data_IF_757893829427
#
_entry.id   IF_757893829427
#
_cell.length_a   1.000
_cell.length_b   1.000
_cell.length_c   1.000
_cell.angle_alpha   90.00
_cell.angle_beta   90.00
_cell.angle_gamma   90.00
#
_symmetry.space_group_name_H-M   'P 1'
#
loop_
_entity.id
_entity.type
_entity.pdbx_description
1 polymer ?
#
# COMPACT_ATOMS: atom_id res chain seq x y z
N UNK A 1 4.92 1.61 -8.47
CA UNK A 1 6.18 1.62 -9.34
C UNK A 1 7.17 2.45 -8.94
N UNK A 2 6.50 3.63 -9.10
CA UNK A 2 8.27 4.64 -8.82
C UNK A 2 8.73 4.54 -7.16
N UNK A 3 8.06 4.57 -6.42
CA UNK A 3 8.57 4.20 -5.06
C UNK A 3 9.26 2.74 -4.69
N UNK A 4 8.53 2.05 -5.07
CA UNK A 4 9.58 0.38 -5.12
C UNK A 4 11.09 0.79 -6.27
N UNK A 5 10.84 1.03 -6.97
CA UNK A 5 11.92 1.18 -8.18
C UNK A 5 13.59 1.88 -6.82
N UNK A 6 12.83 3.12 -6.57
CA UNK A 6 13.70 4.03 -5.90
C UNK A 6 13.72 3.42 -4.30
N UNK A 7 13.20 2.46 -3.56
CA UNK A 7 13.07 1.91 -2.45
C UNK A 7 14.40 0.71 -2.91
N UNK A 8 14.19 0.00 -3.97
CA UNK A 8 15.20 -0.83 -4.30
C UNK A 8 16.84 -0.45 -4.68
N UNK A 9 16.77 0.81 -5.22
CA UNK A 9 18.01 1.38 -5.29
C UNK A 9 18.86 1.71 -4.47
N UNK A 10 17.86 2.42 -3.16
CA UNK A 10 18.48 3.08 -2.42
C UNK A 10 19.02 2.08 -1.20
N UNK A 11 18.52 0.85 -1.33
CA UNK A 11 18.80 -0.32 -0.67
C UNK A 11 19.86 -1.31 -1.01
N UNK A 12 20.04 -0.67 -1.97
CA UNK A 12 21.44 -1.66 -3.20
C UNK A 12 21.08 -3.08 -3.98
N UNK A 13 20.01 -3.30 -3.34
CA UNK A 13 19.16 -4.74 -4.46
C UNK A 13 19.18 -4.51 -5.85
N UNK A 14 20.04 -4.77 -6.15
CA UNK A 14 19.99 -4.86 -8.07
C UNK A 14 19.70 -5.95 -8.50
N UNK A 15 19.89 -7.52 -7.65
CA UNK A 15 19.32 -8.46 -8.14
C UNK A 15 18.29 -8.90 -7.86
N UNK A 16 17.05 -9.27 -8.32
CA UNK A 16 16.16 -8.76 -8.26
C UNK A 16 15.45 -10.13 -8.94
N UNK A 17 14.38 -11.02 -8.18
CA UNK A 17 13.25 -11.92 -8.51
C UNK A 17 11.56 -11.43 -8.09
N UNK A 18 11.08 -11.93 -8.76
CA UNK A 18 9.38 -11.72 -8.54
C UNK A 18 8.48 -12.69 -8.89
N UNK A 19 7.91 -12.74 -7.90
CA UNK A 19 6.60 -13.30 -7.18
C UNK A 19 5.54 -13.01 -7.63
N UNK A 20 4.58 -13.52 -8.36
CA UNK A 20 3.13 -12.86 -8.72
C UNK A 20 2.15 -14.04 -8.28
N UNK A 21 1.04 -13.65 -7.43
CA UNK A 21 0.49 -14.23 -6.61
C UNK A 21 -0.86 -14.09 -7.41
N UNK A 22 -1.17 -13.64 -8.29
CA UNK A 22 -2.63 -13.53 -9.11
C UNK A 22 -1.85 -12.89 -10.34
N UNK A 23 -3.16 -12.46 -11.22
CA UNK A 23 -2.62 -11.44 -12.34
C UNK A 23 -2.71 -9.94 -12.19
N UNK A 24 -1.64 -9.12 -11.99
CA UNK A 24 -0.86 -8.46 -11.75
C UNK A 24 0.05 -7.30 -12.92
N UNK A 25 -1.13 -6.39 -13.27
CA UNK A 25 0.06 -5.40 -14.17
C UNK A 25 1.28 -4.72 -13.33
N UNK A 26 2.21 -5.32 -14.23
CA UNK A 26 3.89 -4.81 -13.41
C UNK A 26 4.76 -4.45 -14.43
N UNK A 27 4.14 -4.03 -15.49
CA UNK A 27 4.28 -3.56 -16.57
C UNK A 27 5.60 -2.12 -16.53
N UNK A 28 4.90 -1.21 -15.75
CA UNK A 28 5.35 -0.16 -15.42
C UNK A 28 6.62 -0.08 -14.39
N UNK A 29 6.75 -0.81 -13.53
CA UNK A 29 7.49 -1.66 -12.66
C UNK A 29 8.88 -2.09 -13.42
N UNK A 30 8.62 -3.45 -14.34
CA UNK A 30 9.67 -3.53 -15.09
C UNK A 30 9.95 -2.97 -16.30
N UNK A 31 9.57 -1.82 -16.63
CA UNK A 31 10.02 -0.41 -17.91
C UNK A 31 11.27 0.18 -16.77
N UNK A 32 10.47 0.48 -15.67
CA UNK A 32 11.72 1.11 -15.13
C UNK A 32 13.14 0.64 -14.44
N UNK A 33 12.66 -0.97 -14.30
CA UNK A 33 13.94 -1.62 -13.97
C UNK A 33 14.77 -2.28 -15.60
N UNK A 34 14.42 -2.50 -16.43
CA UNK A 34 14.95 -2.82 -17.53
C UNK A 34 15.58 -1.41 -18.16
N UNK A 35 14.89 -0.23 -17.77
CA UNK A 35 15.92 1.22 -18.04
C UNK A 35 17.23 1.62 -17.45
N UNK A 36 17.26 0.67 -16.52
CA UNK A 36 18.33 1.21 -15.59
C UNK A 36 19.63 -0.33 -16.04
N UNK A 37 20.44 -0.41 -15.97
CA UNK A 37 21.35 -1.14 -16.38
C UNK A 37 22.51 -1.85 -14.98
N UNK A 38 21.73 -1.06 -14.16
CA UNK A 38 22.86 -1.96 -12.74
C UNK A 38 21.83 -3.01 -12.00
N UNK A 39 20.18 -2.83 -12.84
CA UNK A 39 19.22 -3.79 -12.18
C UNK A 39 19.45 -5.13 -12.84
N UNK A 40 19.65 -6.37 -12.63
CA UNK A 40 19.72 -7.54 -12.63
C UNK A 40 17.76 -8.04 -12.52
N UNK A 41 17.17 -8.25 -13.23
CA UNK A 41 15.97 -9.22 -13.18
C UNK A 41 16.16 -10.62 -13.89
N UNK A 42 16.05 -11.72 -12.10
CA UNK A 42 16.29 -12.70 -12.34
C UNK A 42 14.47 -13.89 -12.76
N UNK A 43 13.93 -14.18 -12.20
CA UNK A 43 13.12 -14.95 -12.39
C UNK A 43 11.62 -14.29 -11.89
N UNK A 44 11.02 -14.65 -12.75
CA UNK A 44 9.18 -13.90 -12.41
C UNK A 44 8.48 -15.51 -12.60
N UNK A 45 7.87 -15.79 -10.98
CA UNK A 45 7.59 -16.83 -10.57
C UNK A 45 5.89 -16.72 -10.53
N UNK A 46 5.59 -17.17 -11.44
CA UNK A 46 3.74 -16.74 -11.88
C UNK A 46 3.06 -18.31 -10.43
N UNK A 47 2.43 -17.27 -9.87
CA UNK A 47 1.63 -18.69 -8.80
C UNK A 47 0.28 -18.66 -8.68
N UNK A 48 -0.42 -17.74 -9.93
CA UNK A 48 -1.81 -17.88 -10.24
C UNK A 48 -2.38 -19.17 -10.42
N UNK A 49 -1.94 -19.89 -10.79
CA UNK A 49 -2.12 -21.14 -11.50
C UNK A 49 -2.19 -22.29 -10.31
N UNK A 50 -1.96 -22.21 -9.20
CA UNK A 50 -1.66 -23.36 -7.96
C UNK A 50 -2.58 -22.24 -6.74
N UNK A 51 -3.94 -22.63 -6.56
CA UNK A 51 -4.55 -22.15 -5.43
C UNK A 51 -3.89 -22.65 -3.98
N UNK A 52 -3.38 -21.97 -3.20
CA UNK A 52 -2.92 -22.32 -1.84
C UNK A 52 -4.14 -22.77 -1.17
N UNK A 53 -4.07 -23.96 -0.76
CA UNK A 53 -4.98 -24.60 0.11
C UNK A 53 -5.45 -23.59 1.39
N UNK A 54 -6.76 -23.60 1.60
CA UNK A 54 -6.95 -22.90 2.85
C UNK A 54 -6.14 -22.82 4.25
N UNK A 55 -5.77 -22.20 4.97
CA UNK A 55 -5.35 -22.27 6.05
C UNK A 55 -5.89 -22.65 7.19
N UNK A 56 -6.16 -24.15 7.67
CA UNK A 56 -6.95 -24.52 9.27
C UNK A 56 -6.74 -24.37 10.04
N UNK A 57 -7.65 -22.35 10.04
CA UNK A 57 -7.65 -22.04 11.32
C UNK A 57 -9.18 -21.21 11.42
N UNK A 58 -10.01 -22.46 11.29
CA UNK A 58 -11.62 -22.58 11.85
C UNK A 58 -11.39 -23.06 12.68
N UNK A 59 -11.12 -22.44 13.99
CA UNK A 59 -11.37 -23.09 15.33
C UNK A 59 -13.28 -22.87 15.35
N UNK A 60 -14.05 -23.84 14.63
CA UNK A 60 -15.68 -23.47 15.33
C UNK A 60 -15.85 -23.75 16.38
N UNK A 61 -16.71 -22.63 16.95
CA UNK A 61 -17.10 -22.68 18.63
C UNK A 61 -18.45 -22.95 18.25
N UNK A 62 -19.02 -24.40 18.16
CA UNK A 62 -20.48 -24.69 18.14
C UNK A 62 -20.75 -24.52 19.58
N UNK A 63 -22.17 -24.06 19.91
CA UNK A 63 -23.01 -23.65 20.81
C UNK A 63 -23.24 -24.28 22.21
N UNK A 64 -23.83 -23.40 22.94
CA UNK A 64 -24.83 -23.83 23.77
C UNK A 64 -26.04 -22.78 23.57
N UNK A 65 -26.69 -22.45 22.98
CA UNK A 65 -28.29 -22.20 23.43
C UNK A 65 -29.64 -22.79 23.10
N UNK A 66 -29.81 -22.80 24.63
CA UNK A 66 -30.96 -23.91 25.10
C UNK A 66 -32.28 -22.88 25.15
N UNK A 67 -33.45 -22.97 24.29
CA UNK A 67 -34.59 -22.54 24.11
C UNK A 67 -35.67 -22.72 23.61
N UNK A 68 -36.57 -23.99 22.82
CA UNK A 68 -37.45 -23.98 22.10
C UNK A 68 -38.64 -23.84 22.62
N UNK A 69 -40.16 -23.69 22.63
CA UNK A 69 -40.76 -23.71 21.13
C UNK A 69 -41.77 -23.05 20.54
N UNK A 70 -42.23 -23.18 19.31
CA UNK A 70 -43.78 -23.53 19.54
C UNK A 70 -43.93 -23.60 17.93
N UNK A 71 -44.88 -24.52 16.87
CA UNK A 71 -45.62 -24.02 16.18
C UNK A 71 -45.12 -24.90 14.48
N UNK A 72 -45.96 -26.05 14.02
CA UNK A 72 -46.87 -26.22 13.43
C UNK A 72 -46.23 -27.19 12.24
N UNK A 73 -46.69 -28.51 11.58
CA UNK A 73 -46.93 -28.85 10.52
C UNK A 73 -46.17 -29.20 9.85
N UNK A 74 -46.62 -30.66 9.38
CA UNK A 74 -45.93 -31.63 8.61
C UNK A 74 -46.78 -32.25 7.12
N UNK A 75 -46.29 -32.17 5.76
CA UNK A 75 -46.58 -33.15 5.09
C UNK A 75 -45.28 -33.63 4.28
N UNK A 76 -44.88 -34.61 3.54
CA UNK A 76 -43.65 -34.94 2.99
C UNK A 76 -43.68 -35.51 2.16
N UNK A 77 -42.41 -36.07 1.64
CA UNK A 77 -41.89 -36.48 -0.41
C UNK A 77 -41.73 -35.53 -1.47
N UNK A 78 -40.54 -35.21 -1.89
CA UNK A 78 -40.01 -36.04 -3.24
C UNK A 78 -38.60 -35.38 -3.35
N UNK A 79 -37.87 -36.67 -3.63
CA UNK A 79 -36.22 -36.02 -4.58
C UNK A 79 -36.89 -36.16 -5.57
N UNK A 80 -35.95 -35.47 -6.29
CA UNK A 80 -34.95 -36.56 -7.61
C UNK A 80 -33.76 -35.39 -8.03
N UNK A 81 -32.38 -36.75 -8.31
CA UNK A 81 -31.33 -36.73 -9.20
C UNK A 81 -30.24 -35.84 -8.90
N UNK A 82 -29.26 -36.42 -8.36
CA UNK A 82 -27.76 -36.01 -8.59
C UNK A 82 -27.84 -35.50 -10.17
N UNK A 83 -26.67 -34.18 -9.57
CA UNK A 83 -26.06 -33.85 -10.59
C UNK A 83 -24.16 -33.48 -10.48
N UNK A 84 -23.63 -34.47 -11.10
CA UNK A 84 -22.28 -34.82 -10.62
C UNK A 84 -21.44 -33.32 -10.63
N UNK A 85 -21.04 -32.87 -9.71
CA UNK A 85 -20.14 -32.11 -10.00
C UNK A 85 -19.12 -33.09 -9.78
N UNK A 86 -18.08 -32.86 -10.76
CA UNK A 86 -16.73 -33.14 -11.17
C UNK A 86 -15.84 -32.11 -10.13
N UNK A 87 -15.65 -32.85 -9.05
CA UNK A 87 -14.54 -32.45 -7.69
C UNK A 87 -13.58 -32.90 -8.61
N UNK A 88 -12.78 -31.68 -9.30
CA UNK A 88 -11.21 -32.31 -9.25
C UNK A 88 -10.47 -32.14 -8.13
N UNK A 89 -10.11 -33.44 -7.26
CA UNK A 89 -9.98 -33.50 -6.30
C UNK A 89 -7.82 -33.37 -6.60
N UNK A 90 -7.28 -32.38 -7.09
CA UNK A 90 -5.76 -32.47 -6.39
C UNK A 90 -5.86 -32.68 -5.44
N UNK A 91 -5.14 -33.55 -4.65
CA UNK A 91 -4.74 -34.08 -3.38
C UNK A 91 -3.95 -32.66 -2.72
N UNK A 92 -4.43 -31.91 -1.59
CA UNK A 92 -3.86 -30.95 -0.82
C UNK A 92 -2.04 -31.30 -0.87
N UNK A 93 -1.24 -32.48 -0.61
CA UNK A 93 -0.25 -32.21 -0.89
C UNK A 93 0.83 -32.38 -2.06
N UNK A 94 -0.20 -32.67 -3.20
CA UNK A 94 0.29 -32.44 -4.70
C UNK A 94 0.21 -30.86 -5.16
N UNK A 95 -0.70 -30.11 -4.37
CA UNK A 95 -0.50 -28.53 -4.42
C UNK A 95 0.70 -28.04 -3.74
N UNK A 96 0.95 -28.01 -2.89
CA UNK A 96 1.69 -28.14 -2.04
C UNK A 96 3.08 -27.60 -2.64
N UNK A 97 3.27 -29.22 -3.18
CA UNK A 97 4.78 -29.95 -4.19
C UNK A 97 5.13 -28.98 -5.01
N UNK A 98 3.91 -29.14 -5.78
CA UNK A 98 3.79 -27.99 -6.93
C UNK A 98 4.14 -26.60 -6.43
N UNK A 99 3.32 -26.00 -5.73
CA UNK A 99 3.96 -24.62 -5.41
C UNK A 99 5.62 -24.58 -4.92
N UNK A 100 5.86 -25.72 -4.14
CA UNK A 100 7.62 -25.59 -3.56
C UNK A 100 8.36 -26.04 -4.36
N UNK A 101 8.00 -27.30 -5.83
CA UNK A 101 9.17 -26.72 -6.96
C UNK A 101 8.85 -25.40 -8.07
N UNK A 102 8.06 -24.35 -7.80
CA UNK A 102 7.85 -23.03 -8.50
C UNK A 102 8.73 -22.37 -7.76
N UNK A 103 9.28 -22.55 -6.08
CA UNK A 103 9.64 -21.35 -5.08
C UNK A 103 11.15 -21.80 -5.58
N UNK A 104 11.10 -22.67 -6.13
CA UNK A 104 12.93 -23.64 -6.24
C UNK A 104 13.34 -22.65 -7.26
N UNK A 105 12.67 -22.18 -8.34
CA UNK A 105 13.04 -21.31 -9.43
C UNK A 105 13.84 -20.29 -8.82
N UNK A 106 13.51 -19.72 -7.73
CA UNK A 106 13.69 -18.40 -7.27
C UNK A 106 15.88 -18.46 -6.76
N UNK A 107 15.97 -20.06 -6.74
CA UNK A 107 17.29 -20.66 -6.69
C UNK A 107 18.00 -20.46 -7.57
N UNK A 108 17.81 -20.27 -9.09
CA UNK A 108 18.15 -20.93 -9.96
C UNK A 108 19.19 -19.55 -10.35
N UNK A 109 19.17 -18.67 -9.86
CA UNK A 109 19.63 -17.35 -10.14
C UNK A 109 20.43 -16.97 -8.79
N UNK A 110 21.76 -17.31 -8.39
CA UNK A 110 22.48 -17.47 -7.33
C UNK A 110 22.73 -16.36 -6.93
N UNK A 111 22.43 -15.02 -7.65
CA UNK A 111 23.16 -13.42 -7.72
C UNK A 111 21.86 -13.01 -7.15
N UNK A 112 20.57 -13.55 -7.02
CA UNK A 112 19.14 -13.13 -6.32
C UNK A 112 18.90 -12.38 -4.91
N UNK A 113 19.49 -11.11 -4.66
CA UNK A 113 19.30 -10.43 -3.29
C UNK A 113 17.67 -9.88 -2.62
N UNK A 114 17.32 -9.69 -3.96
CA UNK A 114 15.54 -8.78 -3.38
C UNK A 114 14.46 -9.99 -4.16
N UNK A 115 13.69 -10.13 -3.23
CA UNK A 115 12.42 -10.62 -4.01
C UNK A 115 11.14 -9.43 -3.90
N UNK A 116 10.50 -9.65 -4.70
CA UNK A 116 8.99 -8.42 -4.87
C UNK A 116 8.54 -9.14 -5.22
N UNK A 117 7.43 -9.46 -4.35
CA UNK A 117 5.99 -9.93 -4.46
C UNK A 117 4.92 -8.93 -4.93
N UNK A 118 4.02 -9.51 -5.77
CA UNK A 118 2.94 -8.21 -6.57
C UNK A 118 1.22 -9.18 -6.53
N UNK A 119 0.47 -8.57 -5.98
CA UNK A 119 -1.16 -9.37 -6.44
C UNK A 119 -0.90 -10.47 -5.17
N UNK A 120 -0.06 -10.09 -4.01
CA UNK A 120 -0.32 -11.02 -2.90
C UNK A 120 -0.47 -10.50 -1.56
N UNK A 121 -2.06 -10.89 -0.81
CA UNK A 121 -2.76 -10.66 0.19
C UNK A 121 -1.70 -10.99 1.10
N UNK A 122 -1.48 -10.38 1.95
CA UNK A 122 -0.45 -10.39 3.65
C UNK A 122 -0.72 -12.53 3.69
N UNK A 123 -1.80 -12.81 3.84
CA UNK A 123 -2.01 -14.29 4.20
C UNK A 123 -1.42 -15.14 3.31
N UNK A 124 -1.37 -14.75 1.87
CA UNK A 124 -0.71 -15.34 0.96
C UNK A 124 0.64 -15.36 1.14
N UNK A 125 1.39 -14.15 1.63
CA UNK A 125 3.01 -13.68 1.86
C UNK A 125 3.15 -14.61 2.56
N UNK A 126 2.69 -14.69 3.81
CA UNK A 126 2.43 -15.78 5.25
C UNK A 126 2.96 -17.34 4.52
N UNK A 127 2.20 -17.69 4.34
CA UNK A 127 1.70 -18.79 3.35
C UNK A 127 3.18 -19.18 2.65
N UNK A 128 3.52 -18.63 1.28
CA UNK A 128 4.66 -18.46 1.11
C UNK A 128 6.00 -18.56 2.06
N UNK A 129 6.09 -18.09 3.03
CA UNK A 129 6.62 -17.61 4.08
C UNK A 129 7.31 -18.69 4.90
N UNK A 130 5.94 -19.58 5.49
CA UNK A 130 5.99 -20.50 5.73
C UNK A 130 6.14 -21.64 4.88
N UNK A 131 6.17 -22.42 3.72
CA UNK A 131 6.65 -23.11 2.75
C UNK A 131 8.33 -22.36 2.69
N UNK A 132 8.99 -21.29 2.30
CA UNK A 132 10.35 -20.95 1.26
C UNK A 132 10.73 -21.13 2.93
N UNK A 133 10.72 -20.84 4.05
CA UNK A 133 11.15 -21.28 5.45
C UNK A 133 11.49 -22.83 6.01
N UNK A 134 10.84 -23.52 5.36
CA UNK A 134 11.24 -25.47 5.26
C UNK A 134 11.99 -25.07 3.92
N UNK A 135 12.49 -24.49 3.08
CA UNK A 135 13.51 -24.68 2.18
C UNK A 135 14.74 -24.99 2.27
N UNK A 136 15.66 -24.84 1.86
CA UNK A 136 16.53 -24.39 2.06
C UNK A 136 17.23 -23.56 0.68
N UNK A 137 16.17 -22.42 0.94
CA UNK A 137 16.53 -21.37 0.01
C UNK A 137 17.32 -20.36 0.52
N UNK A 138 18.28 -19.96 -0.38
CA UNK A 138 19.27 -18.29 0.40
C UNK A 138 18.21 -17.24 1.13
N UNK A 139 18.71 -16.84 1.96
CA UNK A 139 18.53 -15.58 2.38
C UNK A 139 17.94 -14.06 1.70
N UNK A 140 16.79 -14.02 1.50
CA UNK A 140 16.40 -13.21 0.01
C UNK A 140 16.10 -11.92 1.17
N UNK A 141 15.93 -10.44 0.71
CA UNK A 141 14.89 -9.45 1.14
C UNK A 141 13.85 -9.61 0.49
N UNK A 142 12.89 -9.33 1.45
CA UNK A 142 11.42 -9.54 0.57
C UNK A 142 10.79 -8.09 0.61
N UNK A 143 10.30 -7.70 -0.18
CA UNK A 143 9.33 -6.14 -0.55
C UNK A 143 8.13 -6.82 -1.12
N UNK A 144 7.30 -6.30 -0.09
CA UNK A 144 5.90 -6.27 -1.07
C UNK A 144 5.56 -5.15 -2.54
N UNK A 145 5.56 -5.48 -3.18
CA UNK A 145 5.57 -4.32 -4.60
C UNK A 145 4.60 -3.72 -4.60
N UNK A 146 2.95 -4.50 -3.86
CA UNK A 146 1.81 -3.48 -3.81
C UNK A 146 1.51 -3.06 -2.32
N UNK A 147 0.45 -1.13 -2.82
CA UNK A 147 0.52 -0.71 -1.83
C UNK A 147 -0.40 -1.42 -0.26
N UNK A 148 0.31 -1.45 0.52
CA UNK A 148 -1.06 -1.77 1.50
C UNK A 148 -1.42 -1.05 2.64
N UNK A 149 -2.11 -1.40 3.57
CA UNK A 149 -2.83 -0.33 4.26
C UNK A 149 -2.25 -0.63 5.68
N UNK A 150 -1.69 -0.21 6.46
CA UNK A 150 -0.91 -0.68 8.20
C UNK A 150 -2.10 -1.44 8.67
N UNK A 151 -3.02 -1.11 8.89
CA UNK A 151 -4.13 -1.44 9.36
C UNK A 151 -4.53 -2.85 9.49
N UNK A 152 -4.22 -3.36 7.79
CA UNK A 152 -4.66 -4.91 7.67
C UNK A 152 -2.67 -5.49 7.79
N UNK A 153 -2.11 -5.21 7.83
CA UNK A 153 -0.90 -5.64 7.86
C UNK A 153 -0.60 -6.78 9.45
N UNK A 154 -0.70 -7.66 9.17
CA UNK A 154 -0.69 -8.73 10.60
C UNK A 154 0.88 -8.73 10.53
N UNK A 155 1.26 -9.15 11.72
CA UNK A 155 3.39 -9.73 12.18
C UNK A 155 3.30 -11.12 12.03
N UNK A 156 2.27 -12.13 12.52
CA UNK A 156 2.93 -13.52 12.67
C UNK A 156 2.99 -14.15 11.66
N UNK A 157 4.47 -14.60 11.45
CA UNK A 157 4.73 -15.74 10.49
C UNK A 157 4.99 -14.95 9.23
N UNK A 158 5.78 -13.61 9.68
CA UNK A 158 6.36 -13.11 8.59
C UNK A 158 7.73 -12.86 8.65
N UNK A 159 8.49 -13.11 7.50
CA UNK A 159 9.67 -12.75 7.93
C UNK A 159 10.54 -11.18 8.32
N UNK A 160 11.43 -11.17 9.63
CA UNK A 160 11.73 -9.98 9.73
C UNK A 160 12.50 -9.42 8.62
N UNK A 161 12.54 -8.01 8.61
CA UNK A 161 12.96 -7.28 7.65
C UNK A 161 12.34 -7.33 6.40
N UNK A 162 10.92 -7.62 6.25
CA UNK A 162 9.96 -7.56 5.64
C UNK A 162 9.56 -5.85 5.27
N UNK A 163 10.25 -5.38 3.78
CA UNK A 163 9.69 -4.71 3.27
C UNK A 163 8.36 -4.04 3.39
N UNK A 164 7.86 -3.08 3.28
CA UNK A 164 6.37 -2.81 2.92
C UNK A 164 5.80 -1.24 2.77
N UNK A 165 5.09 -1.39 1.95
CA UNK A 165 4.81 0.69 1.47
C UNK A 165 3.34 0.41 1.45
N UNK A 166 2.92 1.88 1.64
CA UNK A 166 1.41 2.32 1.37
C UNK A 166 0.84 3.45 2.16
N UNK A 167 -0.33 2.98 2.46
CA UNK A 167 -0.79 4.03 3.23
C UNK A 167 -1.30 3.96 5.06
N UNK A 168 -1.13 4.60 5.53
CA UNK A 168 -1.33 4.52 6.80
C UNK A 168 -3.18 4.15 7.43
N UNK A 169 -3.77 4.87 6.10
CA UNK A 169 -5.38 4.88 6.18
C UNK A 169 -5.44 6.00 5.53
N UNK A 170 -6.83 5.77 4.77
CA UNK A 170 -7.47 7.50 3.94
C UNK A 170 -7.39 8.52 5.49
N UNK A 171 -7.35 9.83 4.85
CA UNK A 171 -7.34 11.05 5.73
C UNK A 171 -9.07 11.33 6.10
N UNK A 172 -9.31 11.61 7.15
CA UNK A 172 -10.12 12.09 7.44
C UNK A 172 -11.25 13.35 6.74
N UNK A 173 -12.09 13.33 6.61
CA UNK A 173 -12.93 14.74 6.19
C UNK A 173 -12.11 15.67 6.84
N UNK A 174 -12.07 15.60 8.19
CA UNK A 174 -11.61 16.96 9.18
C UNK A 174 -10.42 17.39 8.98
N UNK A 175 -9.28 16.72 8.86
CA UNK A 175 -8.27 16.61 8.18
C UNK A 175 -8.20 17.55 7.15
N UNK A 176 -8.74 17.25 6.04
CA UNK A 176 -8.79 18.08 4.89
C UNK A 176 -9.51 19.11 4.99
N UNK A 177 -10.63 19.53 5.86
CA UNK A 177 -10.85 20.71 6.47
C UNK A 177 -10.04 21.26 6.80
N UNK A 178 -8.91 21.13 8.01
CA UNK A 178 -7.82 21.68 8.45
C UNK A 178 -7.18 21.73 7.77
N UNK A 179 -6.63 21.61 6.68
CA UNK A 179 -5.77 21.58 5.65
C UNK A 179 -6.17 22.52 4.92
N UNK A 180 -7.91 22.43 4.38
CA UNK A 180 -8.12 23.84 3.68
C UNK A 180 -8.24 24.84 4.11
N UNK A 181 -8.01 25.15 5.52
CA UNK A 181 -8.13 26.05 6.20
C UNK A 181 -7.29 26.81 6.87
N UNK A 182 -5.75 25.69 6.69
CA UNK A 182 -4.07 26.13 6.84
C UNK A 182 -3.88 26.48 5.29
N UNK A 183 -4.00 26.44 4.50
CA UNK A 183 -3.36 26.73 3.42
C UNK A 183 -4.37 28.15 2.60
N UNK A 184 -5.76 28.47 2.97
CA UNK A 184 -6.50 29.95 2.89
C UNK A 184 -5.15 30.91 3.97
N UNK A 185 -5.38 30.44 5.25
CA UNK A 185 -4.85 30.98 6.16
C UNK A 185 -3.08 31.53 5.59
N UNK A 186 -2.21 30.61 5.29
CA UNK A 186 -0.98 30.89 4.80
C UNK A 186 -0.73 31.68 3.84
N UNK A 187 -1.88 31.56 2.26
CA UNK A 187 -1.70 32.16 1.11
C UNK A 187 -2.12 33.79 1.34
N UNK A 188 -3.42 33.77 2.17
CA UNK A 188 -3.72 35.30 2.62
C UNK A 188 -2.89 35.70 3.51
N UNK A 189 -2.23 35.42 4.82
CA UNK A 189 -0.80 35.47 5.18
C UNK A 189 -0.22 36.21 4.76
N UNK A 190 0.37 35.23 3.81
CA UNK A 190 1.69 35.60 2.74
C UNK A 190 1.32 37.22 2.09
N UNK A 191 0.04 37.21 1.23
CA UNK A 191 -0.40 37.64 0.06
C UNK A 191 -0.30 39.56 0.90
N UNK A 192 -1.24 39.62 2.33
CA UNK A 192 -1.43 40.46 2.98
C UNK A 192 0.00 41.13 3.28
N UNK A 193 1.44 40.30 3.54
CA UNK A 193 2.68 40.58 3.92
C UNK A 193 3.01 41.61 2.64
N UNK A 194 2.88 41.51 1.74
CA UNK A 194 3.06 42.03 0.23
C UNK A 194 2.49 43.14 -0.49
N UNK A 195 1.18 42.95 -0.33
CA UNK A 195 0.26 43.92 -0.71
C UNK A 195 -1.14 43.76 -0.12
N UNK A 196 -1.00 44.53 1.29
CA UNK A 196 -2.32 44.50 2.66
C UNK A 196 -3.55 44.91 1.72
N UNK A 197 -3.35 46.24 1.13
CA UNK A 197 -4.41 46.77 0.11
C UNK A 197 -5.36 46.12 -0.93
N UNK A 198 -4.26 45.03 -1.69
CA UNK A 198 -4.89 43.97 -2.60
C UNK A 198 -5.44 42.56 -1.96
N UNK A 199 -4.85 42.16 -0.85
CA UNK A 199 -5.24 40.95 -0.66
C UNK A 199 -6.70 41.12 0.11
N UNK A 200 -6.89 42.14 0.96
CA UNK A 200 -7.81 42.50 2.50
C UNK A 200 -9.20 43.21 1.92
N UNK A 201 -8.98 43.58 0.32
CA UNK A 201 -10.41 44.26 -0.54
C UNK A 201 -11.37 43.49 0.29
N UNK A 202 -12.31 43.63 0.94
CA UNK A 202 -13.72 43.21 0.87
C UNK A 202 -14.64 42.39 -0.39
N UNK A 203 -14.67 41.27 0.24
CA UNK A 203 -15.27 40.42 -0.79
C UNK A 203 -16.68 41.04 -1.84
N UNK A 204 -16.50 40.21 -2.48
CA UNK A 204 -17.52 40.71 -3.70
C UNK A 204 -18.75 40.80 -2.99
N UNK A 205 -19.81 42.12 -2.74
CA UNK A 205 -21.11 42.38 -1.65
C UNK A 205 -22.26 41.57 -2.66
N UNK A 206 -22.15 41.35 -3.71
CA UNK A 206 -22.67 41.37 -5.24
C UNK A 206 -21.99 40.79 -6.65
N UNK A 207 -23.04 39.48 -7.25
CA UNK A 207 -21.97 38.72 -8.00
C UNK A 207 -22.49 39.73 -9.86
N UNK A 208 -23.30 40.97 -9.32
CA UNK A 208 -23.75 42.04 -10.87
C UNK A 208 -23.02 42.93 -10.70
N UNK A 209 -22.25 43.34 -9.42
CA UNK A 209 -21.40 44.44 -9.63
C UNK A 209 -19.41 43.81 -10.08
N UNK A 210 -19.36 43.61 -11.42
CA UNK A 210 -18.69 43.33 -12.10
C UNK A 210 -17.76 44.48 -12.70
N UNK A 211 -17.07 44.88 -11.44
CA UNK A 211 -16.26 46.19 -12.03
C UNK A 211 -14.62 45.57 -12.54
N UNK A 212 -14.45 45.97 -14.03
CA UNK A 212 -13.39 46.14 -14.58
C UNK A 212 -12.26 46.74 -13.80
N UNK A 213 -11.40 46.07 -13.19
CA UNK A 213 -10.42 46.58 -12.41
C UNK A 213 -9.49 45.61 -13.23
N UNK A 214 -7.91 46.26 -13.32
CA UNK A 214 -6.78 45.76 -13.82
C UNK A 214 -6.08 45.25 -12.44
N UNK A 215 -7.06 43.70 -12.54
CA UNK A 215 -6.73 42.79 -11.00
C UNK A 215 -7.56 42.48 -10.23
N UNK A 216 -8.05 41.76 -9.74
CA UNK A 216 -8.62 41.31 -8.46
C UNK A 216 -8.28 40.94 -7.39
N UNK A 217 -8.81 40.92 -6.42
CA UNK A 217 -8.28 40.30 -5.13
C UNK A 217 -7.94 38.96 -5.15
N UNK A 218 -8.90 38.39 -5.74
CA UNK A 218 -9.35 37.10 -5.23
C UNK A 218 -8.33 36.54 -6.73
N UNK A 219 -8.02 37.09 -8.00
CA UNK A 219 -6.61 36.73 -8.84
C UNK A 219 -5.44 36.93 -8.51
N UNK A 220 -5.27 37.91 -7.19
CA UNK A 220 -4.08 37.94 -6.59
C UNK A 220 -3.81 36.95 -6.10
N UNK A 221 -4.80 36.65 -4.71
CA UNK A 221 -4.85 35.39 -3.68
C UNK A 221 -4.57 34.19 -4.32
N UNK A 222 -5.27 33.76 -5.55
CA UNK A 222 -4.94 32.83 -6.25
C UNK A 222 -3.75 32.50 -6.44
N UNK A 223 -2.60 33.09 -6.52
CA UNK A 223 -1.14 33.18 -7.02
C UNK A 223 -0.64 32.23 -5.36
N UNK A 224 -1.22 33.29 -4.33
CA UNK A 224 -0.12 32.92 -3.13
C UNK A 224 -0.73 31.86 -2.78
N UNK A 225 -2.22 31.18 -2.85
CA UNK A 225 -3.07 29.80 -2.46
C UNK A 225 -1.93 28.72 -3.37
N UNK A 226 -2.12 29.15 -4.79
CA UNK A 226 -1.47 28.01 -5.63
C UNK A 226 0.04 28.05 -5.41
N UNK A 227 0.93 28.82 -4.02
CA UNK A 227 1.95 28.66 -4.30
C UNK A 227 2.30 27.90 -2.91
N UNK A 228 1.18 27.89 -2.08
CA UNK A 228 1.32 27.49 -0.84
C UNK A 228 1.86 26.17 -0.59
N UNK A 229 2.62 25.24 0.29
CA UNK A 229 2.42 24.34 0.33
C UNK A 229 3.22 24.08 2.56
N UNK A 230 2.56 22.48 2.78
CA UNK A 230 3.01 22.56 3.59
C UNK A 230 2.90 21.05 3.96
N UNK A 231 3.19 20.48 5.52
CA UNK A 231 2.92 19.26 5.85
C UNK A 231 1.53 19.47 6.72
N UNK A 232 0.86 19.01 5.89
CA UNK A 232 -0.91 18.86 6.70
C UNK A 232 -1.50 17.55 7.13
N UNK A 233 -2.20 17.65 8.45
CA UNK A 233 -2.92 16.63 8.49
C UNK A 233 -3.14 15.39 7.65
N UNK A 234 -3.68 15.34 6.49
CA UNK A 234 -3.98 14.76 5.73
C UNK A 234 -2.81 14.30 4.31
N UNK A 235 -2.26 14.85 4.52
CA UNK A 235 -0.65 14.54 3.82
C UNK A 235 0.38 15.93 3.41
N UNK A 236 1.10 15.52 2.80
CA UNK A 236 1.80 17.32 2.09
C UNK A 236 0.78 17.81 1.36
N UNK A 237 0.78 19.00 1.74
CA UNK A 237 -0.25 19.86 0.80
C UNK A 237 0.20 20.26 0.14
N UNK A 238 0.44 20.42 -1.66
CA UNK A 238 1.15 21.41 -2.58
C UNK A 238 0.34 21.74 -4.27
N UNK A 239 0.51 22.25 -4.56
CA UNK A 239 0.01 22.77 -6.01
C UNK A 239 0.65 21.20 -7.12
N UNK A 240 -0.05 20.57 -7.90
CA UNK A 240 0.11 19.83 -8.92
C UNK A 240 1.29 20.72 -9.92
N UNK A 241 1.83 19.92 -10.20
CA UNK A 241 2.95 21.15 -11.04
C UNK A 241 1.97 21.14 -12.68
N UNK A 242 1.14 20.66 -13.11
CA UNK A 242 0.44 20.67 -14.67
C UNK A 242 -0.86 21.22 -14.57
N UNK A 243 -1.23 21.26 -13.63
CA UNK A 243 -2.42 22.03 -12.91
C UNK A 243 -2.62 22.91 -11.81
N UNK A 244 -3.61 23.81 -12.20
CA UNK A 244 -4.07 24.68 -10.56
C UNK A 244 -4.78 23.80 -9.59
N UNK A 245 -4.52 22.76 -9.60
CA UNK A 245 -5.35 22.02 -8.54
C UNK A 245 -4.42 21.90 -7.50
N UNK A 246 -4.53 21.67 -6.24
CA UNK A 246 -4.10 21.70 -4.50
C UNK A 246 -4.47 19.66 -4.32
N UNK A 247 -3.35 19.41 -4.43
CA UNK A 247 -3.01 18.20 -4.21
C UNK A 247 -2.77 17.88 -2.64
N UNK A 248 -3.43 16.58 -1.94
CA UNK A 248 -2.51 16.27 -0.72
C UNK A 248 -1.81 15.38 -1.15
N UNK A 249 -0.77 14.98 -0.79
CA UNK A 249 0.15 13.77 -0.85
C UNK A 249 0.27 12.91 0.12
N UNK A 250 -1.27 11.59 0.05
CA UNK A 250 -1.57 11.16 1.43
C UNK A 250 -0.16 10.41 1.83
N UNK A 251 -0.49 10.36 3.14
CA UNK A 251 1.36 10.13 3.98
C UNK A 251 1.03 8.37 3.51
N UNK A 252 1.76 8.19 2.63
CA UNK A 252 2.59 7.00 2.10
C UNK A 252 3.95 6.76 2.36
N UNK A 253 3.64 5.63 3.44
CA UNK A 253 4.93 5.38 4.38
C UNK A 253 5.50 3.86 3.93
N UNK A 254 7.23 4.26 4.16
CA UNK A 254 7.62 2.46 4.12
C UNK A 254 7.96 1.90 5.77
N UNK A 255 7.47 0.72 5.76
CA UNK A 255 7.25 0.10 6.92
C UNK A 255 8.65 -1.27 6.83
N UNK A 256 9.29 -1.98 8.22
CA UNK A 256 9.88 -2.69 7.88
C UNK A 256 9.58 -3.69 9.08
N UNK A 257 9.33 -5.22 8.59
CA UNK A 257 8.41 -5.67 10.03
C UNK A 257 10.02 -6.28 11.22
N UNK A 258 9.89 -5.67 12.11
CA UNK A 258 11.08 -5.72 13.08
C UNK A 258 10.88 -6.16 14.48
N UNK A 259 11.69 -6.32 15.34
CA UNK A 259 11.55 -6.47 16.77
C UNK A 259 11.30 -5.77 17.46
N UNK A 260 10.19 -5.46 18.47
CA UNK A 260 9.98 -3.92 19.09
C UNK A 260 11.00 -4.55 20.53
N UNK A 261 11.27 -3.70 21.38
CA UNK A 261 12.32 -3.67 22.72
C UNK A 261 12.15 -4.72 23.34
N UNK A 262 11.05 -5.01 23.63
CA UNK A 262 10.10 -6.59 23.51
C UNK A 262 10.38 -8.12 23.27
N UNK A 263 11.22 -7.66 21.85
CA UNK A 263 11.19 -8.95 21.24
C UNK A 263 10.03 -9.21 20.33
N UNK A 264 8.75 -8.59 20.25
CA UNK A 264 7.55 -9.03 19.48
C UNK A 264 7.95 -8.64 18.10
N UNK A 265 7.20 -9.01 16.66
CA UNK A 265 7.71 -8.72 15.36
C UNK A 265 6.18 -7.12 15.44
N UNK A 266 6.75 -6.30 15.13
CA UNK A 266 5.89 -5.37 14.50
C UNK A 266 6.43 -4.21 13.25
N UNK A 267 5.81 -3.71 12.94
CA UNK A 267 5.62 -2.67 11.54
C UNK A 267 6.61 -1.83 12.00
N UNK A 268 7.48 -1.16 11.75
CA UNK A 268 8.29 -0.24 11.97
C UNK A 268 8.35 0.81 10.96
N UNK A 269 7.99 1.78 11.07
CA UNK A 269 8.26 2.70 10.05
C UNK A 269 9.44 3.18 9.91
N UNK A 270 10.05 3.65 8.44
CA UNK A 270 11.33 3.74 8.29
C UNK A 270 11.26 5.15 7.31
N UNK A 271 10.22 5.40 6.72
CA UNK A 271 10.34 6.66 6.50
C UNK A 271 9.04 6.69 5.39
N UNK A 272 8.95 7.90 4.52
CA UNK A 272 8.11 8.43 3.44
C UNK A 272 7.92 8.78 2.11
N UNK A 273 7.27 8.78 1.27
CA UNK A 273 7.42 8.90 0.12
C UNK A 273 6.55 10.09 -0.23
N UNK A 274 7.83 11.49 -0.67
CA UNK A 274 7.22 12.30 -0.86
C UNK A 274 7.98 13.65 -2.36
N UNK A 275 6.77 14.10 -3.00
CA UNK A 275 7.94 14.83 -4.33
C UNK A 275 8.86 13.79 -4.77
N UNK A 276 8.34 11.95 -5.66
CA UNK A 276 9.65 11.68 -6.39
C UNK A 276 10.44 10.87 -5.74
N UNK A 277 10.55 11.14 -4.20
CA UNK A 277 11.19 10.78 -3.59
C UNK A 277 11.46 10.12 -1.88
N UNK A 278 12.09 9.27 -1.13
CA UNK A 278 11.57 8.64 -0.53
C UNK A 278 12.81 9.48 1.05
N UNK A 279 11.90 9.80 1.71
CA UNK A 279 12.03 10.82 3.00
C UNK A 279 12.40 9.64 4.14
N UNK A 280 13.56 9.59 4.40
CA UNK A 280 13.86 8.64 5.81
C UNK A 280 13.54 9.00 7.05
N UNK A 281 13.11 8.36 8.02
CA UNK A 281 12.58 8.67 9.28
C UNK A 281 14.38 8.38 9.90
N UNK A 282 15.13 9.01 9.76
CA UNK A 282 16.20 8.59 10.95
C UNK A 282 16.01 7.88 12.23
N UNK A 283 16.47 7.31 12.96
CA UNK A 283 15.93 7.28 14.63
C UNK A 283 17.15 7.78 14.66
N UNK A 284 17.12 9.44 15.47
CA UNK A 284 17.53 9.98 15.88
C UNK A 284 18.07 8.65 17.38
N UNK A 285 19.37 7.95 17.00
CA UNK A 285 19.98 7.57 17.92
C UNK A 285 21.06 8.36 18.51
N UNK A 286 20.53 9.09 19.75
CA UNK A 286 21.31 10.06 20.76
C UNK A 286 21.99 8.60 21.62
N UNK A 287 23.04 8.32 20.94
CA UNK A 287 24.04 7.48 21.60
C UNK A 287 24.47 8.73 22.89
#
# INVERSE_FOLDING_TARGET
SHLLYYLLMMNGWWDISIVLCQEWNISDFLILIKNNTRFNLGNIVNLTITSLPPSSSSLSSSAVATGVPLGAESVPYLLPTASTYASNSSSKPDQQQTLMQQLEALREHSSTTGVVTFGCDIREVRRLWALTTRMTLPEFHWVLGDSQNVAELRTEGLPLGLLAHGVKGSPSLDHYVQDSLEIVARGVGSAAQENPAMALIPGTTNCMDSQQRNGSSGGFLARFLSNTSFEGQSGFISRESHRQNIISEAHHYIWSLQLDPLGQPTWTRLGRWRRGRVLMDWPSHHG
#
